data_IF_937342392271
#
_entry.id   IF_937342392271
#
_cell.length_a   1.000
_cell.length_b   1.000
_cell.length_c   1.000
_cell.angle_alpha   90.00
_cell.angle_beta   90.00
_cell.angle_gamma   90.00
#
_symmetry.space_group_name_H-M   'P 1'
#
loop_
_entity.id
_entity.type
_entity.pdbx_description
1 polymer ?
#
# COMPACT_ATOMS: atom_id res chain seq x y z
N UNK A 1 32.05 25.46 89.77
CA UNK A 1 32.61 23.92 89.03
C UNK A 1 32.01 24.26 87.73
N UNK A 2 33.11 24.12 86.65
CA UNK A 2 33.76 23.43 85.64
C UNK A 2 32.37 22.52 85.37
N UNK A 3 32.34 21.98 84.11
CA UNK A 3 32.90 22.03 82.76
C UNK A 3 32.55 21.43 81.75
N UNK A 4 32.03 21.96 80.47
CA UNK A 4 32.01 21.40 79.26
C UNK A 4 32.28 19.64 78.99
N UNK A 5 31.93 18.86 78.29
CA UNK A 5 32.63 18.18 77.33
C UNK A 5 31.36 17.32 76.49
N UNK A 6 31.17 17.42 75.23
CA UNK A 6 31.64 16.21 74.55
C UNK A 6 30.21 15.15 73.65
N UNK A 7 29.87 15.51 72.53
CA UNK A 7 29.77 14.39 71.31
C UNK A 7 30.10 13.12 71.49
N UNK A 8 29.49 12.39 71.03
CA UNK A 8 30.06 10.73 70.89
C UNK A 8 29.14 10.11 70.38
N UNK A 9 29.69 10.30 69.02
CA UNK A 9 29.21 9.27 67.37
C UNK A 9 28.67 7.79 67.81
N UNK A 10 27.73 7.58 67.12
CA UNK A 10 27.27 6.51 66.89
C UNK A 10 26.95 5.72 66.07
N UNK A 11 27.65 5.02 65.06
CA UNK A 11 27.45 4.44 63.58
C UNK A 11 25.97 3.36 63.77
N UNK A 12 24.82 3.35 62.62
CA UNK A 12 24.32 2.14 62.29
C UNK A 12 23.86 2.36 60.46
N UNK A 13 24.26 2.06 60.01
CA UNK A 13 24.29 1.78 58.60
C UNK A 13 23.06 0.60 58.25
N UNK A 14 21.76 1.64 57.69
CA UNK A 14 20.64 0.94 56.76
C UNK A 14 20.16 1.48 55.93
N UNK A 15 20.76 0.70 54.44
CA UNK A 15 20.46 0.82 52.97
C UNK A 15 18.67 0.32 53.18
N UNK A 16 18.61 0.79 51.93
CA UNK A 16 16.69 0.78 51.42
C UNK A 16 16.00 1.61 51.46
N UNK A 17 15.30 2.49 50.45
CA UNK A 17 15.28 2.44 48.84
C UNK A 17 14.46 3.42 48.47
N UNK A 18 15.25 3.99 47.80
CA UNK A 18 14.20 5.33 46.45
C UNK A 18 13.51 4.59 45.73
N UNK A 19 12.13 4.91 46.13
CA UNK A 19 11.16 4.70 45.21
C UNK A 19 10.82 5.83 44.14
N UNK A 20 11.40 5.15 43.53
CA UNK A 20 11.29 6.66 42.43
C UNK A 20 9.92 6.04 41.30
N UNK A 21 9.36 6.79 40.95
CA UNK A 21 8.11 6.93 40.18
C UNK A 21 8.59 6.27 38.52
N UNK A 22 8.52 4.86 38.76
CA UNK A 22 8.29 4.77 37.47
C UNK A 22 7.07 5.24 36.30
N UNK A 23 7.03 6.14 35.55
CA UNK A 23 6.60 6.54 34.58
C UNK A 23 7.36 5.42 33.42
N UNK A 24 6.14 4.73 33.17
CA UNK A 24 6.34 3.95 31.61
C UNK A 24 6.62 4.55 30.61
N UNK A 25 7.35 4.07 29.69
CA UNK A 25 7.97 5.01 28.55
C UNK A 25 6.89 4.78 27.99
N UNK A 26 6.54 5.94 28.00
CA UNK A 26 5.72 6.76 26.08
C UNK A 26 6.67 6.48 25.34
N UNK A 27 5.82 5.72 24.20
CA UNK A 27 6.08 5.73 22.87
C UNK A 27 6.97 6.62 22.48
N UNK A 28 8.14 6.79 22.17
CA UNK A 28 8.79 7.89 21.67
C UNK A 28 8.77 8.09 19.86
N UNK A 29 7.77 8.65 19.45
CA UNK A 29 7.89 8.66 18.18
C UNK A 29 8.36 9.76 17.87
N UNK A 30 9.46 9.24 17.25
CA UNK A 30 10.84 10.44 17.24
C UNK A 30 9.99 10.98 16.32
N UNK A 31 9.71 12.40 16.12
CA UNK A 31 9.70 13.06 15.24
C UNK A 31 11.24 13.81 14.92
N UNK A 32 11.18 13.04 13.73
CA UNK A 32 12.33 13.93 13.04
C UNK A 32 12.34 15.00 12.77
N UNK A 33 13.31 15.93 13.42
CA UNK A 33 13.41 17.06 13.31
C UNK A 33 13.29 17.39 11.62
N UNK A 34 12.25 18.38 11.21
CA UNK A 34 11.85 18.56 9.99
C UNK A 34 13.11 19.46 9.53
N UNK A 35 14.15 18.54 8.93
CA UNK A 35 15.55 19.50 8.16
C UNK A 35 14.91 20.43 7.28
N UNK A 36 16.05 21.24 6.98
CA UNK A 36 15.76 22.84 6.26
C UNK A 36 15.66 22.34 5.02
N UNK A 37 16.35 20.94 4.84
CA UNK A 37 16.30 20.70 2.75
C UNK A 37 14.93 19.85 2.16
N UNK A 38 15.53 19.82 1.36
CA UNK A 38 14.55 18.91 0.47
C UNK A 38 13.92 17.70 1.11
N UNK A 39 12.48 17.76 0.98
CA UNK A 39 11.86 16.36 1.33
C UNK A 39 12.56 15.34 0.58
N UNK A 40 12.71 14.12 0.76
CA UNK A 40 13.24 13.03 0.14
C UNK A 40 12.39 11.85 0.38
N UNK A 41 11.81 11.40 -0.69
CA UNK A 41 10.94 10.44 -1.11
C UNK A 41 11.37 9.34 -1.92
N UNK A 42 11.38 8.21 -1.84
CA UNK A 42 11.73 6.91 -2.12
C UNK A 42 9.77 6.52 -2.91
N UNK A 43 10.20 6.23 -4.10
CA UNK A 43 8.65 5.61 -4.83
C UNK A 43 9.13 4.19 -5.10
N UNK A 44 8.46 3.39 -4.95
CA UNK A 44 9.00 1.80 -5.16
C UNK A 44 7.44 1.45 -6.04
N UNK A 45 7.55 0.65 -7.14
CA UNK A 45 6.46 0.80 -8.01
C UNK A 45 6.60 -0.78 -8.50
N UNK A 46 5.57 -1.23 -8.48
CA UNK A 46 5.89 -2.74 -9.16
C UNK A 46 6.15 -3.01 -10.12
N UNK A 47 5.77 -2.23 -11.53
CA UNK A 47 6.15 -2.12 -12.78
C UNK A 47 6.07 -1.35 -13.23
N UNK A 48 6.42 -1.46 -15.09
CA UNK A 48 6.58 -0.35 -16.41
C UNK A 48 5.79 -0.90 -17.37
N UNK A 49 5.36 -1.62 -17.40
CA UNK A 49 4.70 -2.10 -18.81
C UNK A 49 3.71 -1.63 -19.40
N UNK A 50 2.73 -1.37 -18.66
CA UNK A 50 1.39 -0.71 -18.85
C UNK A 50 2.06 0.98 -19.06
N UNK A 51 1.49 1.41 -20.27
CA UNK A 51 1.93 2.66 -20.90
C UNK A 51 1.43 3.88 -19.58
N UNK A 52 0.85 3.74 -18.64
CA UNK A 52 0.06 4.25 -17.91
C UNK A 52 1.31 4.55 -16.66
N UNK A 53 1.52 2.87 -16.65
CA UNK A 53 3.12 3.36 -15.03
C UNK A 53 4.03 4.05 -15.57
N UNK A 54 4.58 4.56 -17.02
CA UNK A 54 5.22 5.03 -17.18
C UNK A 54 5.27 6.32 -17.29
N UNK A 55 3.62 6.66 -17.34
CA UNK A 55 3.19 8.38 -17.31
C UNK A 55 3.23 8.57 -16.22
N UNK A 56 2.78 7.84 -15.31
CA UNK A 56 2.71 8.68 -13.94
C UNK A 56 4.12 8.27 -13.17
N UNK A 57 4.71 7.54 -13.62
CA UNK A 57 6.21 7.64 -12.58
C UNK A 57 6.65 9.35 -13.36
N UNK A 58 6.94 9.46 -14.65
CA UNK A 58 7.21 10.97 -15.27
C UNK A 58 6.25 11.93 -14.22
N UNK A 59 5.36 12.18 -14.17
CA UNK A 59 4.21 12.93 -13.76
C UNK A 59 4.79 12.89 -12.31
N UNK A 60 5.10 11.91 -11.61
CA UNK A 60 5.64 11.45 -10.18
C UNK A 60 6.43 12.84 -10.12
N UNK A 61 7.97 12.62 -11.15
CA UNK A 61 9.21 12.85 -11.21
C UNK A 61 9.19 14.09 -11.38
N UNK A 62 8.39 14.39 -12.11
CA UNK A 62 8.22 16.33 -12.99
C UNK A 62 7.58 17.30 -11.68
N UNK A 63 6.65 16.23 -10.74
CA UNK A 63 6.42 17.00 -9.49
C UNK A 63 6.66 17.24 -9.02
N UNK A 64 7.94 16.19 -8.05
CA UNK A 64 9.03 16.34 -7.15
C UNK A 64 9.68 17.58 -7.29
N UNK A 65 10.62 17.74 -8.59
CA UNK A 65 11.12 18.79 -9.36
C UNK A 65 10.53 19.80 -9.07
N UNK A 66 9.36 20.28 -9.36
CA UNK A 66 8.48 21.37 -9.44
C UNK A 66 8.24 22.07 -7.87
N UNK A 67 8.17 20.57 -6.86
CA UNK A 67 8.00 21.52 -5.60
C UNK A 67 9.14 21.57 -4.72
N UNK A 68 10.38 21.34 -5.59
CA UNK A 68 11.97 21.23 -5.39
C UNK A 68 12.28 19.81 -3.83
N UNK A 69 11.73 18.79 -4.13
CA UNK A 69 11.85 17.35 -3.45
C UNK A 69 12.84 16.44 -4.35
N UNK A 70 13.78 15.76 -3.78
CA UNK A 70 14.50 14.46 -4.12
C UNK A 70 13.88 13.30 -3.64
N UNK A 71 13.12 12.75 -5.48
CA UNK A 71 12.78 11.45 -5.51
C UNK A 71 13.10 10.52 -5.97
N UNK A 72 13.32 9.50 -5.91
CA UNK A 72 13.81 8.33 -6.67
C UNK A 72 12.90 7.58 -6.59
N UNK A 73 12.98 7.07 -8.02
CA UNK A 73 11.86 6.13 -8.58
C UNK A 73 12.83 4.28 -8.85
N UNK A 74 11.73 3.52 -7.62
CA UNK A 74 12.55 2.06 -8.32
C UNK A 74 11.24 1.43 -8.85
N UNK A 75 11.68 0.44 -9.58
CA UNK A 75 10.40 -0.70 -10.03
C UNK A 75 11.29 -1.84 -9.90
N UNK A 76 10.47 -3.14 -9.30
CA UNK A 76 10.12 -4.30 -8.26
C UNK A 76 10.21 -5.47 -9.70
N UNK A 77 9.72 -5.32 -11.00
CA UNK A 77 9.30 -6.09 -12.29
C UNK A 77 8.70 -7.32 -12.00
N UNK A 78 7.48 -7.08 -11.02
CA UNK A 78 6.59 -8.03 -10.63
C UNK A 78 7.31 -8.78 -9.14
N UNK A 79 8.27 -8.63 -8.73
CA UNK A 79 8.99 -9.42 -7.66
C UNK A 79 8.89 -8.63 -6.12
N UNK A 80 7.91 -9.22 -5.84
CA UNK A 80 7.81 -9.11 -4.10
C UNK A 80 8.92 -9.08 -3.37
N UNK A 81 10.27 -9.60 -3.24
CA UNK A 81 11.31 -9.49 -2.89
C UNK A 81 11.82 -8.41 -3.25
N UNK A 82 11.65 -8.01 -4.09
CA UNK A 82 12.68 -6.93 -5.40
C UNK A 82 12.37 -5.68 -4.26
N UNK A 83 10.88 -5.89 -4.88
CA UNK A 83 10.07 -4.49 -3.86
C UNK A 83 10.11 -4.41 -2.59
N UNK A 84 10.18 -5.37 -1.17
CA UNK A 84 10.78 -4.90 -0.38
C UNK A 84 12.16 -4.45 -0.02
N UNK A 85 13.02 -5.09 -0.64
CA UNK A 85 14.49 -4.74 -0.82
C UNK A 85 14.59 -3.07 -1.02
N UNK A 86 13.88 -2.87 -1.95
CA UNK A 86 13.90 -1.51 -2.47
C UNK A 86 13.50 -0.45 -1.54
N UNK A 87 12.58 -0.68 -1.24
CA UNK A 87 12.21 -0.15 0.61
C UNK A 87 12.83 -0.06 1.27
N UNK A 88 13.51 -0.87 1.44
CA UNK A 88 14.83 -1.03 2.55
C UNK A 88 15.90 -0.24 2.19
N UNK A 89 16.09 -0.39 1.01
CA UNK A 89 17.20 0.72 1.00
C UNK A 89 16.48 2.34 1.01
N UNK A 90 15.56 2.86 0.60
CA UNK A 90 15.69 3.99 0.80
C UNK A 90 14.91 3.92 1.99
N UNK A 91 14.68 3.32 3.22
CA UNK A 91 14.25 3.79 4.59
C UNK A 91 16.11 3.75 5.25
N UNK A 92 16.79 2.77 4.75
CA UNK A 92 18.48 3.04 4.62
C UNK A 92 18.99 4.25 4.52
N UNK A 93 18.86 4.97 3.20
CA UNK A 93 18.99 5.99 2.93
C UNK A 93 18.37 7.13 3.23
N UNK A 94 17.51 7.24 4.37
CA UNK A 94 16.88 7.64 5.43
C UNK A 94 15.79 8.68 4.43
N UNK A 95 15.08 8.59 3.41
CA UNK A 95 13.78 8.52 2.76
C UNK A 95 13.37 9.61 4.01
N UNK A 96 12.16 10.56 4.22
CA UNK A 96 11.39 11.00 4.57
C UNK A 96 10.01 10.60 4.43
N UNK A 97 9.92 10.34 3.06
CA UNK A 97 8.28 9.67 2.55
C UNK A 97 8.86 8.31 2.12
N UNK A 98 7.92 7.34 2.28
CA UNK A 98 7.88 6.31 1.58
C UNK A 98 6.84 6.41 0.19
N UNK A 99 6.47 5.92 -1.00
CA UNK A 99 5.34 5.87 -1.94
C UNK A 99 5.71 4.71 -2.45
N UNK A 100 4.56 3.73 -2.24
CA UNK A 100 4.36 1.92 -2.71
C UNK A 100 3.19 1.82 -3.47
N UNK A 101 3.14 1.91 -4.58
CA UNK A 101 2.55 1.20 -5.74
C UNK A 101 2.73 -0.40 -5.87
N UNK A 102 2.27 -1.48 -5.19
CA UNK A 102 2.32 -2.66 -4.66
C UNK A 102 2.15 -3.27 -5.95
N UNK A 103 3.03 -4.86 -5.80
CA UNK A 103 3.05 -5.69 -6.65
C UNK A 103 2.26 -6.61 -5.62
N UNK A 104 2.26 -7.61 -4.68
CA UNK A 104 1.14 -8.06 -3.90
C UNK A 104 0.90 -7.02 -2.30
N UNK A 105 -0.41 -6.43 -2.56
CA UNK A 105 -0.92 -5.92 -1.64
C UNK A 105 -0.65 -6.12 -0.21
N UNK A 106 -0.76 -7.34 0.06
CA UNK A 106 -0.46 -8.36 1.38
C UNK A 106 0.89 -8.01 1.70
N UNK A 107 1.71 -8.63 0.93
CA UNK A 107 2.82 -8.48 1.14
C UNK A 107 3.69 -7.68 1.46
N UNK A 108 3.19 -6.28 0.62
CA UNK A 108 4.04 -5.29 1.04
C UNK A 108 3.45 -4.50 2.30
N UNK A 109 2.79 -5.62 3.18
CA UNK A 109 2.29 -4.95 4.58
C UNK A 109 3.66 -4.68 5.16
N UNK A 110 4.57 -5.75 5.16
CA UNK A 110 5.94 -5.61 5.82
C UNK A 110 6.85 -4.68 5.79
N UNK A 111 6.65 -3.93 4.23
CA UNK A 111 7.13 -2.68 4.19
C UNK A 111 6.86 -1.55 4.85
N UNK A 112 5.28 -1.65 5.43
CA UNK A 112 4.65 -0.63 6.04
C UNK A 112 5.58 -0.60 7.43
N UNK A 113 5.28 -1.94 8.11
CA UNK A 113 5.86 -1.99 9.55
C UNK A 113 7.39 -1.65 9.57
N UNK A 114 8.15 -2.01 8.87
CA UNK A 114 9.52 -1.27 8.69
C UNK A 114 10.03 -0.06 8.34
N UNK A 115 9.06 0.58 7.58
CA UNK A 115 9.00 2.06 7.55
C UNK A 115 8.51 2.58 9.09
N UNK A 116 7.49 2.29 9.52
CA UNK A 116 7.06 3.05 10.99
C UNK A 116 8.21 2.58 11.86
N UNK A 117 8.67 1.96 11.75
CA UNK A 117 9.80 1.21 13.39
C UNK A 117 10.80 2.80 12.74
N UNK A 118 11.26 2.87 11.73
CA UNK A 118 11.68 4.15 11.51
C UNK A 118 11.19 6.00 11.66
N UNK A 119 9.96 5.61 11.75
CA UNK A 119 9.33 7.21 11.43
C UNK A 119 8.80 7.71 10.21
N UNK A 120 8.34 6.57 9.37
CA UNK A 120 8.69 7.31 7.97
C UNK A 120 7.49 6.74 7.50
N UNK A 121 6.39 7.80 6.92
CA UNK A 121 5.62 7.68 6.45
C UNK A 121 5.38 7.17 5.21
N UNK A 122 3.74 5.92 5.40
CA UNK A 122 4.22 5.52 3.65
C UNK A 122 2.71 5.32 3.58
N UNK A 123 2.81 6.12 1.89
CA UNK A 123 1.52 6.52 1.21
C UNK A 123 1.55 5.01 0.15
N UNK A 124 0.54 4.69 0.33
CA UNK A 124 -0.12 3.80 -0.67
C UNK A 124 -0.84 3.98 -1.72
N UNK A 125 -0.01 3.92 -3.04
CA UNK A 125 -0.22 4.51 -4.73
C UNK A 125 -0.69 3.99 -4.97
N UNK A 126 -2.34 3.98 -5.89
CA UNK A 126 -3.47 3.55 -6.75
C UNK A 126 -3.73 2.03 -6.40
N UNK A 127 -2.78 1.31 -5.94
CA UNK A 127 -3.49 -0.03 -5.28
C UNK A 127 -3.10 -0.04 -3.63
N UNK A 128 -3.80 -1.24 -3.19
CA UNK A 128 -4.20 -0.65 -1.75
C UNK A 128 -2.81 -1.82 -1.09
N UNK A 129 -2.13 -1.35 -0.06
CA UNK A 129 -1.37 -2.29 0.45
C UNK A 129 -2.56 -2.51 1.89
N UNK A 130 -3.09 -4.11 2.19
CA UNK A 130 -3.81 -4.59 2.80
C UNK A 130 -2.81 -5.11 3.80
N UNK A 131 -3.40 -5.22 5.40
CA UNK A 131 -3.11 -5.72 6.47
C UNK A 131 -2.21 -4.93 7.24
N UNK A 132 -2.64 -3.70 6.95
CA UNK A 132 -1.03 -2.52 7.44
C UNK A 132 -1.93 -1.41 7.62
N UNK A 133 -1.10 -0.27 8.29
CA UNK A 133 -1.73 0.95 8.67
C UNK A 133 -1.14 2.18 7.91
N UNK A 134 -1.41 2.34 6.47
CA UNK A 134 -0.47 3.05 6.10
C UNK A 134 -1.49 4.81 6.09
N UNK A 135 -0.62 5.42 6.07
CA UNK A 135 -0.53 6.91 6.65
C UNK A 135 -1.49 7.46 5.09
N UNK A 136 -1.51 7.36 4.43
CA UNK A 136 -2.18 7.54 3.11
C UNK A 136 -2.53 6.52 2.15
N UNK A 137 -3.75 6.48 1.51
CA UNK A 137 -4.18 6.09 0.51
C UNK A 137 -4.29 6.57 -0.50
N UNK A 138 -3.73 6.84 -1.38
CA UNK A 138 -4.38 7.23 -3.01
C UNK A 138 -4.61 6.70 -3.87
N UNK A 139 -5.90 7.12 -4.46
CA UNK A 139 -6.21 6.48 -5.88
C UNK A 139 -7.69 6.45 -6.44
N UNK A 140 -8.46 6.08 -7.05
CA UNK A 140 -9.23 6.20 -7.60
C UNK A 140 -10.84 5.67 -7.34
N UNK A 141 -12.04 5.72 -7.65
CA UNK A 141 -13.44 5.28 -7.13
C UNK A 141 -12.93 4.24 -8.14
N UNK A 142 -12.59 2.86 -7.71
CA UNK A 142 -12.47 1.85 -8.43
C UNK A 142 -13.78 0.88 -8.61
N UNK A 143 -14.81 1.15 -7.81
CA UNK A 143 -15.64 0.23 -7.72
C UNK A 143 -16.45 1.56 -8.87
N UNK A 144 -16.61 2.48 -8.97
CA UNK A 144 -17.26 3.32 -9.66
C UNK A 144 -17.13 3.13 -11.64
N UNK A 145 -15.42 2.87 -11.46
CA UNK A 145 -15.32 2.61 -12.59
C UNK A 145 -15.61 1.50 -13.09
N UNK A 146 -15.39 0.37 -12.33
CA UNK A 146 -15.98 -1.15 -12.83
C UNK A 146 -18.13 -0.92 -13.07
N UNK A 147 -18.36 0.18 -12.66
CA UNK A 147 -19.58 0.20 -12.60
C UNK A 147 -19.65 1.14 -14.10
N UNK A 148 -19.11 1.74 -14.72
CA UNK A 148 -18.77 2.90 -15.89
C UNK A 148 -18.55 1.58 -16.83
N UNK A 149 -17.94 0.85 -16.64
CA UNK A 149 -17.08 -0.59 -18.01
C UNK A 149 -18.63 -0.80 -18.59
N UNK A 150 -19.08 -1.61 -16.84
CA UNK A 150 -20.70 -2.85 -17.43
C UNK A 150 -21.76 -1.65 -18.03
N UNK A 151 -21.84 -0.58 -17.27
CA UNK A 151 -23.03 0.27 -18.01
C UNK A 151 -22.92 0.92 -19.40
N UNK A 152 -21.74 0.43 -20.04
CA UNK A 152 -21.36 0.92 -21.09
C UNK A 152 -21.38 -0.48 -21.78
N UNK A 153 -20.77 -1.57 -21.51
CA UNK A 153 -21.36 -2.70 -22.28
C UNK A 153 -22.41 -3.59 -21.93
N UNK A 154 -23.53 -2.94 -21.33
CA UNK A 154 -25.13 -2.83 -21.22
C UNK A 154 -25.80 -1.89 -22.26
N UNK A 155 -25.29 -0.91 -22.46
CA UNK A 155 -25.85 0.47 -23.50
C UNK A 155 -25.56 -0.57 -24.13
N UNK A 156 -24.86 -1.33 -25.51
CA UNK A 156 -24.40 -1.53 -26.53
C UNK A 156 -24.39 -3.32 -26.36
N UNK A 157 -24.52 -4.09 -25.58
CA UNK A 157 -25.43 -5.32 -25.87
C UNK A 157 -25.97 -5.36 -24.50
N UNK A 158 -27.08 -5.27 -24.57
CA UNK A 158 -28.02 -5.10 -23.35
C UNK A 158 -28.84 -6.78 -22.95
N UNK A 159 -28.31 -7.71 -24.31
CA UNK A 159 -28.76 -9.17 -23.80
C UNK A 159 -27.31 -10.20 -24.38
N UNK A 160 -27.44 -10.96 -24.04
CA UNK A 160 -26.20 -12.42 -24.63
C UNK A 160 -25.31 -12.35 -23.71
N UNK A 161 -24.58 -13.60 -23.64
CA UNK A 161 -23.79 -14.66 -22.89
C UNK A 161 -22.11 -13.51 -22.74
N UNK A 162 -21.87 -12.98 -21.36
CA UNK A 162 -20.95 -12.56 -20.74
C UNK A 162 -19.67 -12.75 -20.21
N UNK A 163 -18.76 -12.59 -20.70
CA UNK A 163 -17.41 -13.26 -19.79
C UNK A 163 -16.68 -11.83 -19.06
N UNK A 164 -16.52 -12.59 -17.94
CA UNK A 164 -15.92 -11.50 -17.48
C UNK A 164 -14.65 -11.83 -16.68
N UNK A 165 -13.80 -10.97 -16.96
CA UNK A 165 -12.22 -11.28 -16.61
C UNK A 165 -11.60 -9.76 -15.87
N UNK A 166 -10.95 -10.69 -14.90
CA UNK A 166 -10.61 -9.65 -13.71
C UNK A 166 -8.91 -9.46 -13.77
N UNK A 167 -8.63 -8.54 -13.30
CA UNK A 167 -6.66 -8.63 -12.95
C UNK A 167 -6.40 -9.51 -12.01
N UNK A 168 -4.91 -9.51 -11.89
CA UNK A 168 -4.46 -9.93 -10.42
C UNK A 168 -5.48 -9.87 -9.08
N UNK A 169 -5.67 -11.02 -8.58
CA UNK A 169 -6.11 -11.38 -6.99
C UNK A 169 -5.19 -10.93 -6.22
N UNK A 170 -4.04 -10.51 -5.80
CA UNK A 170 -2.99 -9.99 -5.47
C UNK A 170 -3.45 -8.03 -5.63
N UNK A 171 -4.15 -7.65 -6.19
CA UNK A 171 -4.48 -6.41 -6.28
C UNK A 171 -5.79 -6.00 -5.83
N UNK A 172 -5.84 -5.41 -4.98
CA UNK A 172 -7.76 -4.70 -4.45
C UNK A 172 -8.31 -4.50 -5.64
N UNK A 173 -7.53 -3.54 -6.36
CA UNK A 173 -8.61 -2.48 -7.03
C UNK A 173 -9.04 -4.06 -8.21
N UNK A 174 -8.59 -5.08 -8.24
CA UNK A 174 -8.87 -6.28 -9.37
C UNK A 174 -10.48 -6.90 -8.85
N UNK A 175 -10.24 -6.62 -7.84
CA UNK A 175 -11.10 -7.03 -6.86
C UNK A 175 -13.05 -6.24 -7.19
N UNK A 176 -12.23 -4.76 -6.61
CA UNK A 176 -13.13 -3.77 -6.91
C UNK A 176 -13.63 -3.09 -7.83
N UNK A 177 -12.93 -3.54 -8.68
CA UNK A 177 -13.56 -3.60 -10.38
C UNK A 177 -14.44 -4.76 -10.90
N UNK A 178 -14.85 -5.75 -10.57
CA UNK A 178 -15.30 -6.51 -10.64
C UNK A 178 -16.31 -6.65 -10.12
N UNK A 179 -16.35 -6.03 -8.64
CA UNK A 179 -17.44 -5.88 -7.58
C UNK A 179 -18.56 -4.27 -8.46
N UNK A 180 -17.53 -3.83 -8.96
CA UNK A 180 -18.34 -2.31 -9.56
C UNK A 180 -18.85 -2.89 -10.84
N UNK A 181 -18.78 -3.73 -11.62
CA UNK A 181 -19.35 -4.70 -12.77
C UNK A 181 -20.64 -5.08 -12.04
N UNK A 182 -20.49 -5.91 -11.52
CA UNK A 182 -21.39 -6.88 -10.65
C UNK A 182 -22.84 -5.84 -10.09
N UNK A 183 -22.57 -4.35 -9.70
CA UNK A 183 -23.33 -3.85 -9.04
C UNK A 183 -24.60 -3.48 -10.30
N UNK A 184 -23.93 -3.56 -11.50
CA UNK A 184 -24.38 -2.83 -12.80
C UNK A 184 -25.07 -4.31 -13.70
N UNK A 185 -24.50 -5.48 -13.68
CA UNK A 185 -24.51 -6.65 -14.34
C UNK A 185 -25.68 -7.20 -13.80
N UNK A 186 -25.75 -7.28 -12.61
CA UNK A 186 -26.52 -8.52 -11.74
C UNK A 186 -28.31 -8.04 -11.99
N UNK A 187 -28.44 -7.23 -11.76
CA UNK A 187 -30.05 -6.74 -12.70
C UNK A 187 -30.55 -7.25 -13.50
N UNK A 188 -29.67 -7.20 -14.60
CA UNK A 188 -29.66 -7.61 -16.10
C UNK A 188 -29.40 -8.72 -15.95
N UNK A 189 -28.50 -9.94 -15.43
CA UNK A 189 -28.73 -11.67 -14.58
C UNK A 189 -29.65 -11.55 -14.56
N UNK A 190 -30.84 -11.48 -13.49
CA UNK A 190 -31.94 -11.64 -12.56
C UNK A 190 -32.99 -11.53 -13.51
N UNK A 191 -32.64 -10.60 -14.72
CA UNK A 191 -34.00 -10.94 -15.19
C UNK A 191 -33.77 -11.72 -16.65
N UNK A 192 -32.55 -12.34 -16.68
CA UNK A 192 -31.85 -13.35 -18.11
C UNK A 192 -31.95 -12.73 -18.97
N UNK A 193 -31.28 -11.37 -18.90
CA UNK A 193 -31.06 -10.61 -20.09
C UNK A 193 -29.70 -10.98 -20.70
N UNK A 194 -28.44 -10.93 -19.64
CA UNK A 194 -27.17 -11.44 -19.59
C UNK A 194 -27.25 -12.82 -18.81
N UNK A 195 -26.37 -13.48 -19.88
CA UNK A 195 -26.03 -14.78 -19.28
C UNK A 195 -24.29 -14.76 -18.61
N UNK A 196 -23.90 -14.76 -17.16
CA UNK A 196 -22.32 -14.51 -17.23
C UNK A 196 -22.05 -15.93 -17.29
N UNK A 197 -20.86 -16.28 -18.39
CA UNK A 197 -20.45 -17.98 -18.88
C UNK A 197 -19.40 -18.22 -17.91
N UNK A 198 -18.70 -17.23 -17.69
CA UNK A 198 -17.37 -17.20 -16.87
C UNK A 198 -16.73 -16.53 -16.40
N UNK A 199 -16.31 -15.97 -15.34
CA UNK A 199 -15.50 -15.18 -14.69
C UNK A 199 -14.56 -15.70 -14.11
N UNK A 200 -13.37 -14.98 -14.07
CA UNK A 200 -11.74 -15.44 -14.23
C UNK A 200 -11.05 -14.39 -13.90
N UNK A 201 -9.96 -14.63 -13.03
CA UNK A 201 -9.01 -13.76 -12.71
C UNK A 201 -7.60 -13.62 -13.83
N UNK A 202 -6.72 -12.91 -14.22
CA UNK A 202 -5.83 -12.93 -15.19
C UNK A 202 -4.56 -12.44 -13.86
N UNK A 203 -3.76 -13.69 -14.14
CA UNK A 203 -2.83 -13.46 -12.84
C UNK A 203 -1.82 -12.61 -13.28
N UNK A 204 -0.77 -11.70 -12.42
CA UNK A 204 -0.55 -10.64 -12.62
C UNK A 204 -0.08 -9.88 -14.07
N UNK A 205 -1.76 -9.43 -14.20
CA UNK A 205 -2.94 -8.89 -15.25
C UNK A 205 -2.19 -9.41 -16.47
N UNK A 206 -1.56 -10.61 -16.69
CA UNK A 206 -0.70 -10.55 -17.44
C UNK A 206 -1.95 -11.02 -19.11
N UNK A 207 -1.41 -10.42 -20.24
CA UNK A 207 -1.98 -10.38 -21.46
C UNK A 207 -2.62 -12.00 -22.16
N UNK A 208 -1.29 -12.51 -21.58
CA UNK A 208 -1.25 -14.15 -22.20
C UNK A 208 -2.45 -15.21 -20.96
N UNK A 209 -2.21 -14.93 -19.60
CA UNK A 209 -3.67 -15.20 -19.11
C UNK A 209 -5.14 -14.64 -19.71
N UNK A 210 -5.19 -13.39 -19.98
CA UNK A 210 -6.36 -12.91 -20.57
C UNK A 210 -6.86 -13.46 -21.74
N UNK A 211 -5.73 -13.98 -22.41
CA UNK A 211 -5.97 -14.76 -24.24
C UNK A 211 -6.15 -15.61 -23.74
N UNK A 212 -6.24 -17.16 -22.86
CA UNK A 212 -6.07 -18.42 -22.62
C UNK A 212 -7.42 -18.43 -21.92
N UNK A 213 -7.86 -17.42 -20.60
CA UNK A 213 -9.71 -17.42 -20.06
C UNK A 213 -10.72 -17.11 -21.48
N UNK A 214 -10.05 -15.96 -22.25
CA UNK A 214 -11.15 -15.68 -23.34
C UNK A 214 -11.69 -16.93 -24.25
N UNK A 215 -10.29 -17.56 -25.11
CA UNK A 215 -10.09 -18.86 -25.82
C UNK A 215 -10.80 -19.65 -25.41
N UNK A 216 -10.78 -20.19 -23.86
CA UNK A 216 -11.39 -21.23 -23.24
C UNK A 216 -13.02 -20.55 -22.98
N UNK A 217 -13.38 -19.55 -22.63
CA UNK A 217 -14.50 -19.52 -22.60
C UNK A 217 -15.40 -19.51 -24.43
N UNK A 218 -14.85 -18.76 -25.04
CA UNK A 218 -14.95 -19.29 -26.80
C UNK A 218 -15.26 -20.25 -27.34
N UNK A 219 -14.33 -21.18 -26.36
CA UNK A 219 -14.35 -22.32 -26.98
C UNK A 219 -15.68 -23.49 -26.48
N UNK A 220 -15.66 -22.84 -25.19
CA UNK A 220 -17.01 -23.73 -24.37
C UNK A 220 -18.65 -23.68 -24.38
N UNK A 221 -18.25 -21.88 -25.26
CA UNK A 221 -19.59 -21.39 -25.71
C UNK A 221 -20.37 -21.16 -27.03
N UNK A 222 -19.17 -21.69 -27.97
CA UNK A 222 -19.57 -22.02 -29.14
C UNK A 222 -20.89 -22.87 -29.47
#
# INVERSE_FOLDING_TARGET
MKTQVKLILFSLTMVFLCIACVKGPEGSGGKRAKGTGPVRIGFSMDTLKEERWQRDKQLVEQRCKEVGAECQVLVADGSDSTQVNQCETFLTQGVDVLIVAPHNGQIAASIVESAHKQGVPVISYDRLIRNADVDLYVSHQVVKIGEMQAGYALKYAPKGNYVLIGGSQTDNNAILLVQGQMNILQPAVDRGDIKIVTTQYAREWLASEALRITEDALTKNN
#
